data_IF_115370136262
#
_entry.id   IF_115370136262
#
_cell.length_a   1.000
_cell.length_b   1.000
_cell.length_c   1.000
_cell.angle_alpha   90.00
_cell.angle_beta   90.00
_cell.angle_gamma   90.00
#
_symmetry.space_group_name_H-M   'P 1'
#
loop_
_entity.id
_entity.type
_entity.pdbx_description
1 polymer ?
#
# COMPACT_ATOMS: atom_id res chain seq x y z
N UNK A 1 -4.66 -12.25 -8.16
CA UNK A 1 -4.70 -13.50 -6.98
C UNK A 1 -5.68 -12.61 -6.18
N UNK A 2 -6.39 -13.52 -5.65
CA UNK A 2 -7.40 -12.54 -4.30
C UNK A 2 -7.42 -13.78 -3.21
N UNK A 3 -6.67 -13.24 -1.94
CA UNK A 3 -6.71 -13.54 -0.36
C UNK A 3 -7.72 -12.84 0.34
N UNK A 4 -8.83 -13.85 0.93
CA UNK A 4 -9.91 -12.98 1.49
C UNK A 4 -9.68 -14.07 2.83
N UNK A 5 -8.51 -13.93 3.53
CA UNK A 5 -8.60 -14.72 4.59
C UNK A 5 -7.54 -14.15 5.70
N UNK A 6 -7.47 -13.45 6.69
CA UNK A 6 -6.71 -13.27 7.52
C UNK A 6 -5.32 -14.15 7.84
N UNK A 7 -4.24 -13.32 7.46
CA UNK A 7 -2.85 -14.13 7.88
C UNK A 7 -2.63 -13.60 8.83
N UNK A 8 -2.95 -14.15 10.46
CA UNK A 8 -2.74 -13.91 11.85
C UNK A 8 -1.24 -14.10 12.26
N UNK A 9 -0.24 -13.75 11.29
CA UNK A 9 1.25 -14.72 11.40
C UNK A 9 1.93 -13.93 10.24
N UNK A 10 3.01 -12.92 11.11
CA UNK A 10 3.84 -12.15 10.51
C UNK A 10 4.58 -13.09 9.47
N UNK A 11 4.97 -14.76 9.75
CA UNK A 11 5.84 -15.58 9.17
C UNK A 11 4.88 -15.77 7.48
N UNK A 12 3.58 -15.72 7.85
CA UNK A 12 2.66 -15.91 6.84
C UNK A 12 3.09 -14.92 5.80
N UNK A 13 3.05 -13.17 5.92
CA UNK A 13 3.15 -12.54 5.39
C UNK A 13 4.31 -12.44 4.46
N UNK A 14 5.80 -13.22 4.88
CA UNK A 14 6.85 -13.32 4.38
C UNK A 14 6.69 -14.29 3.65
N UNK A 15 5.68 -15.19 3.63
CA UNK A 15 5.85 -16.48 2.79
C UNK A 15 4.85 -16.04 1.65
N UNK A 16 4.32 -15.19 1.95
CA UNK A 16 3.57 -14.38 0.81
C UNK A 16 4.13 -13.54 -0.28
N UNK A 17 5.19 -12.47 0.13
CA UNK A 17 6.11 -11.89 -0.35
C UNK A 17 6.91 -13.01 -1.16
N UNK A 18 7.25 -14.14 -0.54
CA UNK A 18 8.22 -14.97 -1.16
C UNK A 18 7.20 -15.51 -2.36
N UNK A 19 6.16 -15.88 -2.35
CA UNK A 19 5.32 -16.67 -3.42
C UNK A 19 4.84 -15.60 -4.36
N UNK A 20 4.25 -14.77 -4.10
CA UNK A 20 4.52 -13.32 -5.10
C UNK A 20 5.45 -12.71 -5.57
N UNK A 21 6.86 -13.00 -5.23
CA UNK A 21 8.14 -12.70 -6.15
C UNK A 21 8.55 -13.67 -7.22
N UNK A 22 7.87 -14.92 -6.83
CA UNK A 22 7.97 -16.45 -7.67
C UNK A 22 7.18 -16.25 -8.66
N UNK A 23 5.94 -15.94 -8.94
CA UNK A 23 4.63 -15.40 -9.64
C UNK A 23 5.36 -15.07 -10.99
N UNK A 24 5.69 -14.93 -12.30
CA UNK A 24 6.48 -14.31 -13.60
C UNK A 24 5.38 -13.62 -14.05
N UNK A 25 4.08 -14.19 -13.88
CA UNK A 25 2.79 -13.90 -15.07
C UNK A 25 1.98 -12.63 -13.59
N UNK A 26 1.89 -12.38 -12.85
CA UNK A 26 1.18 -11.96 -12.12
C UNK A 26 0.49 -10.60 -12.29
N UNK A 27 -0.57 -10.46 -12.66
CA UNK A 27 -1.02 -8.87 -13.25
C UNK A 27 -1.81 -8.46 -12.28
N UNK A 28 -2.59 -9.20 -11.45
CA UNK A 28 -3.17 -8.57 -10.40
C UNK A 28 -3.21 -9.32 -9.20
N UNK A 29 -3.48 -8.80 -8.13
CA UNK A 29 -3.21 -9.06 -6.47
C UNK A 29 -4.31 -8.05 -5.72
N UNK A 30 -5.54 -9.07 -5.06
CA UNK A 30 -6.27 -8.18 -4.22
C UNK A 30 -5.72 -8.74 -2.79
N UNK A 31 -5.66 -7.86 -1.70
CA UNK A 31 -5.55 -8.12 -0.03
C UNK A 31 -5.72 -7.17 0.89
N UNK A 32 -7.11 -6.56 0.60
CA UNK A 32 -8.09 -5.25 1.16
C UNK A 32 -8.91 -6.34 1.99
N UNK A 33 -9.32 -7.23 2.28
CA UNK A 33 -9.73 -8.04 3.32
C UNK A 33 -8.76 -8.63 4.30
N UNK A 34 -7.14 -8.44 4.01
CA UNK A 34 -6.37 -8.89 5.14
C UNK A 34 -5.79 -8.10 6.00
N UNK A 35 -6.70 -8.15 7.17
CA UNK A 35 -7.15 -7.41 8.27
C UNK A 35 -5.88 -7.35 9.15
N UNK A 36 -4.68 -8.34 8.96
CA UNK A 36 -3.84 -8.18 9.79
C UNK A 36 -2.21 -7.76 9.18
N UNK A 37 -2.57 -7.15 8.16
CA UNK A 37 -0.80 -6.01 8.22
C UNK A 37 -0.86 -4.71 8.51
N UNK A 38 -0.60 -5.01 10.01
CA UNK A 38 -0.54 -4.32 11.22
C UNK A 38 1.32 -4.51 11.19
N UNK A 39 1.74 -5.51 10.06
CA UNK A 39 3.21 -5.56 10.16
C UNK A 39 3.84 -4.74 9.09
N UNK A 40 4.54 -4.04 9.30
CA UNK A 40 4.85 -2.37 8.71
C UNK A 40 6.03 -3.66 7.95
N UNK A 41 6.88 -4.47 8.38
CA UNK A 41 7.94 -4.49 7.46
C UNK A 41 7.30 -5.68 6.52
N UNK A 42 6.63 -6.58 6.58
CA UNK A 42 5.80 -6.69 5.65
C UNK A 42 5.19 -6.52 4.46
N UNK A 43 5.08 -4.97 4.90
CA UNK A 43 3.71 -4.00 3.84
C UNK A 43 5.24 -3.48 2.83
N UNK A 44 6.01 -3.32 3.86
CA UNK A 44 7.57 -2.92 2.76
C UNK A 44 7.99 -3.89 2.16
N UNK A 45 8.33 -5.17 2.06
CA UNK A 45 8.39 -5.81 1.37
C UNK A 45 7.86 -6.77 0.33
N UNK A 46 6.37 -6.36 0.63
CA UNK A 46 5.59 -6.92 -0.43
C UNK A 46 5.52 -5.78 -1.70
N UNK A 47 5.40 -4.56 -0.87
CA UNK A 47 5.80 -3.02 -2.21
C UNK A 47 7.22 -3.40 -2.68
N UNK A 48 8.15 -3.61 -2.29
CA UNK A 48 9.44 -4.03 -2.75
C UNK A 48 9.88 -4.98 -3.77
N UNK A 49 8.98 -6.39 -3.27
CA UNK A 49 8.87 -7.33 -4.37
C UNK A 49 7.74 -7.18 -5.43
N UNK A 50 6.62 -6.58 -5.26
CA UNK A 50 5.65 -5.52 -6.43
C UNK A 50 6.36 -5.01 -7.31
N UNK A 51 7.29 -4.11 -7.06
CA UNK A 51 7.87 -3.27 -7.60
C UNK A 51 9.13 -3.91 -8.79
N UNK A 52 9.04 -5.20 -8.83
CA UNK A 52 9.83 -6.01 -9.36
C UNK A 52 9.17 -6.68 -10.50
N UNK A 53 8.13 -6.69 -10.63
CA UNK A 53 7.56 -7.35 -11.33
C UNK A 53 7.06 -6.47 -12.45
N UNK A 54 7.19 -7.03 -13.95
CA UNK A 54 6.91 -6.35 -15.35
C UNK A 54 5.73 -6.34 -15.81
N UNK A 55 5.11 -7.42 -14.92
CA UNK A 55 3.63 -8.02 -15.43
C UNK A 55 2.66 -7.18 -14.33
N UNK A 56 2.43 -6.72 -13.38
CA UNK A 56 1.81 -6.54 -12.45
C UNK A 56 0.97 -4.76 -12.92
N UNK A 57 -0.27 -5.05 -12.79
CA UNK A 57 -0.72 -3.95 -13.04
C UNK A 57 -2.01 -3.22 -12.39
N UNK A 58 -2.47 -4.08 -11.46
CA UNK A 58 -3.38 -3.71 -10.88
C UNK A 58 -3.50 -4.57 -9.16
N UNK A 59 -2.86 -3.51 -8.08
CA UNK A 59 -2.98 -3.90 -6.46
C UNK A 59 -3.95 -3.49 -5.41
N UNK A 60 -4.74 -4.35 -4.96
CA UNK A 60 -5.58 -3.43 -3.91
C UNK A 60 -5.13 -3.77 -2.79
N UNK A 61 -4.84 -2.73 -1.78
CA UNK A 61 -3.79 -3.13 -0.76
C UNK A 61 -4.98 -1.87 0.84
N UNK A 62 -4.65 -2.93 1.63
CA UNK A 62 -5.40 -2.48 2.66
C UNK A 62 -3.94 -2.26 3.78
N UNK A 63 -3.80 -1.25 3.89
CA UNK A 63 -2.42 -0.62 5.26
C UNK A 63 -2.98 -0.14 6.56
N UNK A 64 -2.25 -0.44 7.40
CA UNK A 64 -2.56 0.19 8.84
C UNK A 64 -1.49 0.73 9.48
N UNK A 65 -1.45 1.71 10.21
CA UNK A 65 -0.85 2.35 11.17
C UNK A 65 0.28 2.88 10.59
N UNK A 66 -0.09 4.08 9.77
CA UNK A 66 0.70 4.54 8.53
C UNK A 66 1.16 5.81 9.82
N UNK A 67 1.83 6.39 9.76
CA UNK A 67 2.48 7.56 10.89
C UNK A 67 3.80 8.35 10.11
N UNK A 68 3.38 9.36 10.12
CA UNK A 68 4.05 10.71 9.94
C UNK A 68 5.71 10.12 10.02
N UNK A 69 6.08 10.60 9.23
CA UNK A 69 7.91 10.29 8.70
C UNK A 69 8.25 8.98 9.05
N UNK A 70 7.22 7.75 8.87
CA UNK A 70 7.75 6.42 9.54
C UNK A 70 8.18 5.63 8.21
N UNK A 71 8.61 4.88 8.08
CA UNK A 71 9.11 3.86 6.89
C UNK A 71 8.24 3.37 6.31
N UNK A 72 7.11 2.69 6.66
CA UNK A 72 6.03 2.19 5.85
C UNK A 72 5.21 3.52 5.14
N UNK A 73 4.96 4.54 6.01
CA UNK A 73 4.95 5.79 4.78
C UNK A 73 5.94 6.40 3.68
N UNK A 74 7.01 6.24 4.25
CA UNK A 74 8.16 6.45 3.03
C UNK A 74 7.85 5.65 1.86
N UNK A 75 8.07 4.37 1.97
CA UNK A 75 7.82 3.43 1.31
C UNK A 75 6.39 3.76 0.42
N UNK A 76 5.04 3.75 0.74
CA UNK A 76 3.55 4.23 0.34
C UNK A 76 3.90 5.06 -0.53
N UNK A 77 4.51 6.38 -0.07
CA UNK A 77 5.03 7.88 -0.70
C UNK A 77 5.48 7.28 -2.12
N UNK A 78 6.86 6.55 -1.83
CA UNK A 78 7.58 6.25 -3.06
C UNK A 78 6.57 5.48 -4.00
N UNK A 79 5.98 4.41 -3.83
CA UNK A 79 5.05 3.44 -4.08
C UNK A 79 4.06 4.22 -5.01
N UNK A 80 3.24 5.04 -4.31
CA UNK A 80 2.41 6.27 -5.15
C UNK A 80 2.98 7.28 -6.08
N UNK A 81 4.46 7.65 -5.83
CA UNK A 81 4.92 8.43 -6.38
C UNK A 81 5.91 7.91 -7.57
N UNK A 82 6.28 6.76 -7.78
CA UNK A 82 6.98 5.99 -8.36
C UNK A 82 6.42 4.85 -9.62
N UNK A 83 5.77 4.27 -8.98
CA UNK A 83 4.60 2.80 -9.38
C UNK A 83 3.29 3.11 -9.78
N UNK A 84 3.27 2.54 -10.99
CA UNK A 84 1.58 2.55 -11.27
C UNK A 84 0.40 1.48 -11.47
N UNK A 85 1.05 0.36 -10.02
CA UNK A 85 0.05 -0.57 -9.96
C UNK A 85 -0.83 -0.41 -8.83
N UNK A 86 -0.62 0.17 -8.19
CA UNK A 86 -1.58 0.80 -6.96
C UNK A 86 -2.82 1.14 -7.75
N UNK A 87 -3.94 0.59 -7.38
CA UNK A 87 -5.11 0.52 -8.18
C UNK A 87 -6.33 0.59 -6.85
N UNK A 88 -6.46 0.51 -5.72
CA UNK A 88 -7.21 0.42 -4.62
C UNK A 88 -6.37 0.48 -3.46
N UNK A 89 -6.71 1.46 -2.24
CA UNK A 89 -5.87 1.75 -1.72
C UNK A 89 -6.98 1.91 0.34
N UNK A 90 -6.98 1.03 0.75
CA UNK A 90 -7.21 1.65 2.49
C UNK A 90 -6.14 1.51 2.87
N UNK A 91 -6.90 2.92 3.98
CA UNK A 91 -5.54 3.40 5.21
C UNK A 91 -6.63 3.75 6.41
N UNK A 92 -5.86 2.55 7.40
CA UNK A 92 -6.75 2.12 8.90
C UNK A 92 -6.12 3.02 9.62
N UNK A 93 -6.61 3.53 10.69
CA UNK A 93 -6.00 3.34 12.11
C UNK A 93 -4.12 4.19 11.97
N UNK A 94 -4.77 5.18 10.89
CA UNK A 94 -3.46 5.76 10.37
C UNK A 94 -3.52 7.89 10.82
N UNK A 95 -2.76 8.37 11.06
CA UNK A 95 -2.27 9.55 10.87
C UNK A 95 -1.71 9.76 9.36
N UNK A 96 -2.07 10.57 8.17
CA UNK A 96 -1.86 11.20 7.29
C UNK A 96 -1.03 12.14 7.02
N UNK A 97 0.14 12.16 6.34
CA UNK A 97 0.68 13.54 6.24
C UNK A 97 0.46 14.02 5.05
N UNK A 98 0.65 15.43 5.38
CA UNK A 98 0.52 16.22 3.97
C UNK A 98 0.98 15.75 2.84
N UNK A 99 2.58 15.49 2.85
CA UNK A 99 3.35 14.37 2.03
C UNK A 99 2.85 13.08 1.48
N UNK A 100 1.98 12.63 2.35
CA UNK A 100 1.26 11.43 1.76
C UNK A 100 0.27 11.42 0.91
N UNK A 101 -0.60 12.77 1.32
CA UNK A 101 -1.45 13.37 0.40
C UNK A 101 -1.34 14.30 -0.65
N UNK A 102 -0.25 14.43 -0.73
CA UNK A 102 0.29 14.93 -2.34
C UNK A 102 0.65 13.55 -3.22
N UNK A 103 1.22 12.53 -2.82
CA UNK A 103 1.23 11.56 -3.27
C UNK A 103 0.02 10.59 -4.20
N UNK A 104 -0.85 10.87 -2.63
CA UNK A 104 -2.43 10.04 -3.32
C UNK A 104 -2.83 10.63 -4.55
N UNK A 105 -2.53 12.34 -4.53
CA UNK A 105 -3.29 13.29 -5.29
C UNK A 105 -2.42 13.00 -6.96
N UNK A 106 -0.94 12.85 -6.85
CA UNK A 106 -0.11 12.61 -7.66
C UNK A 106 -0.53 11.07 -8.36
N UNK A 107 -0.43 10.18 -7.65
CA UNK A 107 -1.01 8.57 -8.24
C UNK A 107 -2.23 8.81 -8.74
N UNK A 108 -3.71 9.25 -8.19
CA UNK A 108 -4.64 9.67 -9.56
C UNK A 108 -4.52 10.43 -10.36
N UNK A 109 -4.07 11.30 -10.39
CA UNK A 109 -4.07 12.83 -10.99
C UNK A 109 -3.16 12.51 -12.82
N UNK A 110 -1.64 12.30 -12.24
CA UNK A 110 -0.77 12.02 -13.08
C UNK A 110 -0.46 10.57 -13.96
N UNK A 111 -0.51 9.54 -12.78
CA UNK A 111 -0.26 8.09 -13.05
C UNK A 111 -1.37 7.48 -13.58
N UNK A 112 -2.77 7.87 -13.67
CA UNK A 112 -4.22 7.06 -13.23
C UNK A 112 -4.28 6.23 -12.64
N UNK A 113 -3.30 5.79 -11.57
CA UNK A 113 -2.89 4.31 -11.33
C UNK A 113 -4.46 3.99 -9.98
N UNK A 114 -4.36 5.46 -8.75
CA UNK A 114 -5.09 4.95 -7.94
C UNK A 114 -6.90 5.45 -8.27
N UNK A 115 -7.56 5.03 -8.36
CA UNK A 115 -9.25 4.77 -8.83
C UNK A 115 -9.69 4.74 -7.65
N UNK A 116 -9.29 4.04 -6.84
CA UNK A 116 -10.71 4.05 -5.13
C UNK A 116 -9.52 4.38 -3.82
N UNK A 117 -9.89 5.46 -3.30
CA UNK A 117 -9.00 5.63 -2.02
C UNK A 117 -10.28 5.56 -0.87
N UNK A 118 -9.75 4.93 0.04
CA UNK A 118 -10.72 4.71 1.95
C UNK A 118 -10.23 5.00 2.62
N UNK A 119 -10.41 5.81 3.65
CA UNK A 119 -9.74 6.01 5.02
C UNK A 119 -10.78 5.65 6.05
N UNK A 120 -10.43 4.64 6.88
CA UNK A 120 -10.86 4.31 8.31
C UNK A 120 -10.12 4.59 9.46
N UNK A 121 -10.85 5.23 10.63
CA UNK A 121 -10.44 5.53 11.54
C UNK A 121 -8.76 6.07 11.23
N UNK A 122 -8.53 7.14 10.14
CA UNK A 122 -7.95 8.09 9.45
C UNK A 122 -7.95 9.34 10.40
N UNK A 123 -6.29 10.27 10.92
CA UNK A 123 -6.78 11.38 11.38
C UNK A 123 -5.40 12.00 10.07
N UNK A 124 -6.22 13.16 9.58
CA UNK A 124 -5.01 14.69 8.77
C UNK A 124 -4.28 14.97 9.69
N UNK A 125 -3.30 15.33 9.60
CA UNK A 125 -2.10 15.86 10.11
C UNK A 125 -2.35 17.29 9.70
N UNK A 126 -3.24 17.91 9.72
CA UNK A 126 -3.47 19.57 9.42
C UNK A 126 -2.49 20.38 9.62
N UNK A 127 -1.29 20.02 10.41
CA UNK A 127 -0.74 20.92 11.38
C UNK A 127 0.24 21.87 10.51
N UNK A 128 0.09 21.17 8.94
CA UNK A 128 1.33 22.69 7.97
C UNK A 128 0.20 22.51 6.68
N UNK A 129 -1.13 22.28 6.52
CA UNK A 129 -1.79 22.91 5.55
C UNK A 129 -1.53 24.46 5.02
N UNK A 130 -0.72 25.39 5.77
CA UNK A 130 -0.67 26.75 5.51
C UNK A 130 0.67 27.31 5.12
N UNK A 131 0.42 27.35 3.86
CA UNK A 131 0.82 28.66 2.87
C UNK A 131 1.01 28.11 1.50
#
# INVERSE_FOLDING_TARGET
>A
IKLSHCFNLSSTLFGLCQAVGQIENLVDLDIMDNTCIDDKAATIELLTVLRKHKTIKNVRLHVFNIQPSNENETCLITSLLQDSFISHLRISDSIISPELIEALIHASEHRHSLTCLEFYNSQLNCDNISR
#
